data_IF_069539734816
#
_entry.id   IF_069539734816
#
_cell.length_a   1.000
_cell.length_b   1.000
_cell.length_c   1.000
_cell.angle_alpha   90.00
_cell.angle_beta   90.00
_cell.angle_gamma   90.00
#
_symmetry.space_group_name_H-M   'P 1'
#
loop_
_entity.id
_entity.type
_entity.pdbx_description
1 polymer ?
#
# COMPACT_ATOMS: atom_id res chain seq x y z
N UNK A 1 12.07 -15.33 -0.72
CA UNK A 1 11.35 -13.80 -0.96
C UNK A 1 10.26 -13.79 -0.38
N UNK A 2 9.95 -13.01 0.59
CA UNK A 2 8.62 -12.75 0.88
C UNK A 2 8.13 -11.92 -0.02
N UNK A 3 6.54 -13.06 -1.05
CA UNK A 3 6.69 -11.69 -1.90
C UNK A 3 5.61 -10.31 -1.25
N UNK A 4 5.67 -9.72 -2.11
CA UNK A 4 4.87 -8.29 -2.08
C UNK A 4 3.69 -8.18 -1.50
N UNK A 5 3.23 -7.53 -0.49
CA UNK A 5 1.48 -7.81 0.24
C UNK A 5 0.70 -7.52 -1.07
N UNK A 6 -0.70 -8.13 -1.30
CA UNK A 6 -1.83 -8.02 -2.01
C UNK A 6 -2.92 -8.08 -1.33
N UNK A 7 -4.35 -7.44 -1.81
CA UNK A 7 -5.39 -7.68 -0.90
C UNK A 7 -5.64 -8.55 -1.52
N UNK A 8 -6.38 -9.25 -0.24
CA UNK A 8 -6.92 -10.78 0.16
C UNK A 8 -7.46 -11.31 -0.83
N UNK A 9 -7.37 -12.55 -1.55
CA UNK A 9 -8.15 -13.58 -2.33
C UNK A 9 -8.04 -12.78 -3.88
N UNK A 10 -6.84 -11.90 -4.10
CA UNK A 10 -6.41 -10.75 -5.71
C UNK A 10 -4.88 -11.54 -5.93
N UNK A 11 -4.80 -10.87 -6.87
CA UNK A 11 -3.22 -11.05 -7.33
C UNK A 11 -2.84 -9.20 -6.93
N UNK A 12 -3.81 -8.32 -6.86
CA UNK A 12 -3.25 -7.07 -6.74
C UNK A 12 -2.75 -6.65 -5.76
N UNK A 13 -1.37 -6.03 -5.90
CA UNK A 13 -0.20 -5.58 -4.62
C UNK A 13 -1.13 -4.02 -4.21
N UNK A 14 -0.59 -4.44 -2.92
CA UNK A 14 -0.72 -2.86 -2.01
C UNK A 14 -0.11 -1.72 -2.75
N UNK A 15 0.72 -1.75 -3.08
CA UNK A 15 1.42 -0.99 -3.50
C UNK A 15 1.06 -0.16 -5.02
N UNK A 16 0.49 -0.83 -6.06
CA UNK A 16 -0.21 -0.52 -7.39
C UNK A 16 -1.59 0.09 -6.66
N UNK A 17 -2.51 -0.09 -5.08
CA UNK A 17 -3.58 0.57 -4.36
C UNK A 17 -2.86 2.03 -4.20
N UNK A 18 -1.84 1.80 -3.88
CA UNK A 18 -1.32 3.03 -2.84
C UNK A 18 -0.51 3.78 -3.94
N UNK A 19 0.00 3.72 -5.21
CA UNK A 19 0.82 4.36 -6.30
C UNK A 19 -0.81 5.22 -6.80
N UNK A 20 -1.86 4.42 -7.23
CA UNK A 20 -3.07 5.40 -7.85
C UNK A 20 -3.92 6.21 -6.79
N UNK A 21 -3.93 5.74 -5.64
CA UNK A 21 -4.52 6.99 -4.33
C UNK A 21 -3.16 8.31 -4.48
N UNK A 22 -2.16 7.72 -4.51
CA UNK A 22 -1.30 9.19 -4.85
C UNK A 22 -1.29 10.10 -6.04
N UNK A 23 -1.53 9.11 -7.27
CA UNK A 23 -1.93 9.88 -8.58
C UNK A 23 -3.48 10.67 -7.96
N UNK A 24 -3.87 10.35 -7.11
CA UNK A 24 -5.10 11.44 -7.00
C UNK A 24 -6.36 10.55 -7.82
N UNK A 25 -6.69 9.25 -7.79
CA UNK A 25 -7.58 8.12 -8.21
C UNK A 25 -8.82 8.30 -6.69
N UNK A 26 -9.78 8.70 -7.07
CA UNK A 26 -11.01 7.89 -5.82
C UNK A 26 -11.01 6.40 -5.67
N UNK A 27 -11.96 6.38 -4.41
CA UNK A 27 -11.85 5.10 -3.86
C UNK A 27 -13.10 4.71 -5.20
N UNK A 28 -14.22 5.33 -5.72
CA UNK A 28 -14.65 5.13 -6.86
C UNK A 28 -14.60 4.80 -8.04
N UNK A 29 -13.08 5.35 -8.62
CA UNK A 29 -12.38 5.05 -9.80
C UNK A 29 -11.67 4.05 -9.71
N UNK A 30 -10.77 3.37 -8.35
CA UNK A 30 -10.61 2.16 -8.01
C UNK A 30 -11.66 0.86 -8.21
N UNK A 31 -12.84 1.06 -7.65
CA UNK A 31 -13.38 -0.24 -7.56
C UNK A 31 -14.55 -0.21 -9.06
N UNK A 32 -13.80 0.96 -9.69
CA UNK A 32 -14.57 0.86 -10.87
C UNK A 32 -13.18 -0.18 -11.87
N UNK A 33 -12.17 0.29 -11.77
CA UNK A 33 -10.81 -0.16 -12.50
C UNK A 33 -10.50 -1.79 -12.00
N UNK A 34 -10.70 -1.68 -10.41
CA UNK A 34 -11.47 -3.26 -9.93
C UNK A 34 -12.28 -3.72 -9.18
N UNK A 35 -13.34 -3.99 -10.18
CA UNK A 35 -14.48 -4.31 -9.59
C UNK A 35 -14.33 -5.18 -8.52
N UNK A 36 -13.32 -6.19 -8.22
CA UNK A 36 -13.34 -6.79 -6.98
C UNK A 36 -12.73 -6.13 -5.60
N UNK A 37 -12.40 -4.68 -5.76
CA UNK A 37 -12.36 -3.90 -4.65
C UNK A 37 -13.50 -3.89 -3.74
N UNK A 38 -13.38 -3.38 -2.60
CA UNK A 38 -14.46 -3.10 -2.05
C UNK A 38 -14.12 -2.11 -1.32
N UNK A 39 -14.29 -0.76 -0.07
CA UNK A 39 -13.54 0.17 0.22
C UNK A 39 -13.06 -0.64 1.52
N UNK A 40 -13.13 -1.37 1.77
CA UNK A 40 -12.54 -1.96 3.05
C UNK A 40 -11.41 -2.79 2.86
N UNK A 41 -11.58 -2.97 1.35
CA UNK A 41 -9.89 -3.59 1.24
C UNK A 41 -9.15 -2.07 0.49
N UNK A 42 -9.72 -1.22 0.47
CA UNK A 42 -9.00 0.11 0.64
C UNK A 42 -8.50 0.66 1.92
N UNK A 43 -9.08 0.65 2.78
CA UNK A 43 -9.13 0.98 4.18
C UNK A 43 -7.95 -0.07 5.32
N UNK A 44 -8.49 -1.20 4.50
CA UNK A 44 -7.22 -2.70 5.12
C UNK A 44 -5.51 -1.87 4.62
N UNK A 45 -5.47 -1.92 2.73
CA UNK A 45 -4.23 -1.37 2.40
C UNK A 45 -3.87 -0.42 3.23
N UNK A 46 -4.73 0.54 3.25
CA UNK A 46 -4.13 2.10 3.91
C UNK A 46 -3.43 1.61 5.36
N UNK A 47 -4.32 0.99 6.58
CA UNK A 47 -3.84 0.36 7.42
C UNK A 47 -2.63 -0.19 7.15
N UNK A 48 -2.64 -1.23 6.33
CA UNK A 48 -1.39 -2.06 6.21
C UNK A 48 0.10 -0.59 6.14
N UNK A 49 -0.48 0.06 5.24
CA UNK A 49 0.71 1.00 4.93
C UNK A 49 1.45 1.85 6.48
N UNK A 50 0.00 2.86 7.23
CA UNK A 50 0.57 3.06 7.69
C UNK A 50 1.34 2.10 9.20
N UNK A 51 0.71 0.81 9.14
CA UNK A 51 1.48 -0.29 10.61
C UNK A 51 2.66 0.05 9.68
N UNK A 52 2.48 -0.67 8.49
CA UNK A 52 4.40 -0.71 7.81
C UNK A 52 5.67 0.36 8.66
N UNK A 53 5.11 1.40 8.18
CA UNK A 53 5.52 2.78 8.47
C UNK A 53 5.88 2.61 9.41
N UNK A 54 4.71 2.57 10.63
CA UNK A 54 5.28 2.92 11.85
C UNK A 54 5.95 1.83 12.96
N UNK A 55 6.12 0.66 11.99
CA UNK A 55 7.29 -0.45 12.54
C UNK A 55 8.29 -0.50 12.13
N UNK A 56 8.61 0.66 10.60
CA UNK A 56 9.91 0.68 10.44
C UNK A 56 10.97 1.17 11.89
N UNK A 57 11.59 0.96 12.31
CA UNK A 57 12.87 1.40 12.88
C UNK A 57 13.82 2.21 11.81
N UNK A 58 13.76 3.21 11.75
CA UNK A 58 14.63 3.93 11.49
C UNK A 58 15.91 4.00 11.70
N UNK A 59 16.61 3.11 10.66
CA UNK A 59 18.05 3.18 11.18
C UNK A 59 18.42 4.21 10.50
N UNK A 60 18.42 5.54 10.81
CA UNK A 60 19.35 6.46 9.75
C UNK A 60 20.97 6.01 10.01
N UNK A 61 21.13 5.08 8.75
CA UNK A 61 22.86 5.39 8.22
C UNK A 61 23.09 6.21 8.36
N UNK A 62 23.58 6.83 9.43
CA UNK A 62 24.80 7.90 9.49
C UNK A 62 25.83 7.97 7.99
N UNK A 63 25.22 8.35 7.39
CA UNK A 63 26.56 9.00 6.32
C UNK A 63 27.18 9.82 6.62
N UNK A 64 27.96 9.40 7.76
CA UNK A 64 29.04 10.39 8.57
C UNK A 64 30.21 9.15 8.72
N UNK A 65 30.45 9.21 7.76
CA UNK A 65 32.06 8.98 7.90
C UNK A 65 33.27 9.51 6.72
N UNK A 66 33.94 10.18 7.72
CA UNK A 66 35.05 10.75 6.66
C UNK A 66 35.79 9.80 5.55
#
# INVERSE_FOLDING_TARGET
MLGKPVIKGTRLPVEILLEKLAQGYTNKELMAEYPFLTEEDIRAALHYAAAAIAHEEISLLDSASS
#
